data_IF_790126870703
#
_entry.id   IF_790126870703
#
_cell.length_a   1.000
_cell.length_b   1.000
_cell.length_c   1.000
_cell.angle_alpha   90.00
_cell.angle_beta   90.00
_cell.angle_gamma   90.00
#
_symmetry.space_group_name_H-M   'P 1'
#
loop_
_entity.id
_entity.type
_entity.pdbx_description
1 polymer ?
#
# COMPACT_ATOMS: atom_id res chain seq x y z
N UNK A 1 10.25 7.23 -32.04
CA UNK A 1 9.61 5.46 -32.66
C UNK A 1 9.85 4.79 -31.70
N UNK A 2 8.52 3.97 -31.06
CA UNK A 2 8.50 3.10 -29.86
C UNK A 2 9.95 1.72 -30.73
N UNK A 3 10.76 1.94 -29.54
CA UNK A 3 12.06 0.53 -30.28
C UNK A 3 11.48 -0.69 -30.05
N UNK A 4 10.47 -1.38 -30.76
CA UNK A 4 9.89 -2.81 -30.55
C UNK A 4 10.92 -3.90 -30.14
N UNK A 5 12.14 -4.03 -30.57
CA UNK A 5 12.52 -5.26 -29.85
C UNK A 5 13.09 -4.62 -28.58
N UNK A 6 13.47 -3.67 -28.68
CA UNK A 6 13.76 -2.97 -26.33
C UNK A 6 12.54 -3.61 -25.55
N UNK A 7 11.76 -3.20 -26.42
CA UNK A 7 10.23 -3.32 -25.49
C UNK A 7 10.11 -5.35 -25.12
N UNK A 8 10.25 -5.72 -26.30
CA UNK A 8 10.07 -7.19 -26.56
C UNK A 8 11.32 -7.83 -25.47
N UNK A 9 12.74 -7.27 -25.60
CA UNK A 9 13.76 -7.50 -24.46
C UNK A 9 13.07 -7.11 -23.27
N UNK A 10 12.40 -6.09 -22.63
CA UNK A 10 12.41 -6.14 -21.45
C UNK A 10 11.05 -6.35 -20.41
N UNK A 11 10.11 -6.68 -21.56
CA UNK A 11 9.33 -7.90 -21.27
C UNK A 11 9.47 -9.51 -21.03
N UNK A 12 10.02 -9.58 -22.37
CA UNK A 12 11.18 -10.84 -21.69
C UNK A 12 11.62 -11.16 -20.31
N UNK A 13 12.70 -9.71 -20.16
CA UNK A 13 12.77 -9.47 -18.89
C UNK A 13 12.33 -9.51 -17.71
N UNK A 14 11.01 -8.57 -17.90
CA UNK A 14 10.11 -9.12 -16.46
C UNK A 14 9.35 -10.28 -16.45
N UNK A 15 8.88 -11.03 -17.04
CA UNK A 15 8.55 -12.28 -17.00
C UNK A 15 9.79 -13.22 -16.24
N UNK A 16 10.58 -13.12 -16.92
CA UNK A 16 11.61 -14.12 -15.97
C UNK A 16 12.25 -13.82 -15.01
N UNK A 17 12.04 -12.40 -14.10
CA UNK A 17 12.01 -12.04 -12.87
C UNK A 17 11.17 -12.36 -12.10
N UNK A 18 9.89 -12.42 -13.04
CA UNK A 18 8.20 -12.99 -12.47
C UNK A 18 8.74 -14.18 -12.21
N UNK A 19 9.22 -15.17 -12.83
CA UNK A 19 9.48 -16.64 -12.73
C UNK A 19 10.36 -16.78 -11.33
N UNK A 20 11.63 -15.88 -11.65
CA UNK A 20 12.61 -16.29 -10.37
C UNK A 20 11.77 -15.78 -9.02
N UNK A 21 11.32 -14.86 -8.71
CA UNK A 21 10.42 -14.57 -8.03
C UNK A 21 9.18 -15.56 -7.14
N UNK A 22 9.02 -16.03 -8.47
CA UNK A 22 7.96 -17.24 -8.03
C UNK A 22 8.82 -18.39 -7.17
N UNK A 23 9.96 -18.88 -8.25
CA UNK A 23 10.66 -19.76 -7.37
C UNK A 23 11.63 -19.91 -6.40
N UNK A 24 11.98 -18.38 -5.79
CA UNK A 24 12.71 -18.27 -4.66
C UNK A 24 12.48 -16.80 -4.69
N UNK A 25 11.65 -16.53 -3.66
CA UNK A 25 10.42 -15.70 -2.74
C UNK A 25 11.51 -14.79 -2.52
N UNK A 26 12.48 -15.52 -1.94
CA UNK A 26 13.36 -14.59 -0.49
C UNK A 26 14.21 -13.71 -1.81
N UNK A 27 14.01 -14.06 -2.60
CA UNK A 27 15.30 -13.02 -3.78
C UNK A 27 13.95 -11.88 -4.67
N UNK A 28 13.58 -11.11 -3.76
CA UNK A 28 12.01 -11.03 -4.33
C UNK A 28 12.71 -9.11 -5.00
N UNK A 29 12.40 -9.09 -6.41
CA UNK A 29 12.34 -8.39 -7.56
C UNK A 29 11.11 -7.25 -7.16
N UNK A 30 11.20 -6.21 -7.29
CA UNK A 30 10.26 -5.11 -7.02
C UNK A 30 9.32 -4.75 -8.18
N UNK A 31 8.29 -5.92 -7.81
CA UNK A 31 7.01 -6.00 -8.56
C UNK A 31 6.12 -5.47 -7.39
N UNK A 32 4.84 -4.73 -7.56
CA UNK A 32 3.54 -4.77 -7.52
C UNK A 32 2.45 -5.13 -7.81
N UNK A 33 1.02 -5.08 -7.74
CA UNK A 33 0.11 -5.14 -7.88
C UNK A 33 -0.95 -4.73 -7.15
N UNK A 34 -1.10 -3.33 -8.68
CA UNK A 34 -2.56 -3.05 -8.70
C UNK A 34 -2.70 -2.46 -9.91
N UNK A 35 -3.96 -2.17 -10.09
CA UNK A 35 -4.69 -1.44 -11.29
C UNK A 35 -4.40 0.13 -11.25
N UNK A 36 -4.20 0.41 -13.10
CA UNK A 36 -4.40 2.10 -13.11
C UNK A 36 -5.15 2.77 -12.36
N UNK A 37 -6.02 2.23 -12.10
CA UNK A 37 -7.23 2.69 -11.57
C UNK A 37 -7.43 2.44 -10.15
N UNK A 38 -6.41 3.21 -8.91
CA UNK A 38 -5.63 2.56 -8.03
C UNK A 38 -7.03 2.64 -7.00
N UNK A 39 -8.00 3.45 -7.05
CA UNK A 39 -8.70 3.79 -6.18
C UNK A 39 -10.28 2.98 -6.50
N UNK A 40 -10.52 2.54 -7.20
CA UNK A 40 -11.23 1.86 -7.55
C UNK A 40 -11.45 -0.13 -7.66
N UNK A 41 -9.96 -0.24 -8.04
CA UNK A 41 -9.18 -1.48 -6.95
C UNK A 41 -8.67 -1.68 -5.75
N UNK A 42 -8.40 -0.73 -5.17
CA UNK A 42 -8.58 -0.89 -3.67
C UNK A 42 -9.41 -0.46 -2.17
N UNK A 43 -10.56 0.19 -2.68
CA UNK A 43 -11.72 -0.37 -2.89
C UNK A 43 -12.69 -1.02 -2.64
N UNK A 44 -12.15 -2.04 -3.39
CA UNK A 44 -13.09 -3.61 -3.87
C UNK A 44 -13.13 -4.29 -2.75
N UNK A 45 -14.56 -5.07 -2.49
CA UNK A 45 -14.65 -5.99 -1.45
C UNK A 45 -14.04 -7.53 -1.84
N UNK A 46 -13.42 -7.90 -3.06
CA UNK A 46 -13.15 -8.75 -3.68
C UNK A 46 -12.30 -9.10 -5.31
N UNK A 47 -11.48 -9.67 -5.28
CA UNK A 47 -10.72 -10.08 -6.58
C UNK A 47 -10.82 -11.58 -6.72
N UNK A 48 -11.26 -11.16 -8.40
CA UNK A 48 -11.36 -12.94 -8.67
C UNK A 48 -10.13 -12.88 -10.38
N UNK A 49 -9.39 -13.81 -10.60
CA UNK A 49 -8.41 -14.14 -11.50
C UNK A 49 -9.35 -15.16 -12.72
N UNK A 50 -8.90 -14.70 -13.47
CA UNK A 50 -9.42 -15.50 -14.98
C UNK A 50 -8.88 -16.10 -15.78
N UNK A 51 -8.71 -16.67 -16.71
CA UNK A 51 -7.52 -17.71 -17.56
C UNK A 51 -8.47 -16.87 -19.17
N UNK A 52 -7.28 -15.98 -19.46
CA UNK A 52 -7.74 -16.22 -21.12
C UNK A 52 -8.96 -15.30 -21.39
N UNK A 53 -10.16 -16.24 -22.48
CA UNK A 53 -11.29 -15.28 -22.37
C UNK A 53 -12.35 -15.99 -21.69
N UNK A 54 -11.70 -16.97 -20.54
CA UNK A 54 -12.91 -17.46 -19.75
C UNK A 54 -13.30 -16.62 -18.68
N UNK A 55 -15.06 -16.41 -18.75
CA UNK A 55 -15.90 -16.39 -17.44
C UNK A 55 -15.73 -16.66 -16.23
N UNK A 56 -15.17 -17.82 -15.93
CA UNK A 56 -15.03 -18.51 -14.91
C UNK A 56 -13.77 -18.38 -14.08
N UNK A 57 -13.98 -18.13 -12.60
CA UNK A 57 -12.35 -17.61 -11.93
C UNK A 57 -11.99 -19.26 -12.19
N UNK A 58 -10.47 -18.67 -12.43
CA UNK A 58 -9.11 -20.09 -12.41
C UNK A 58 -9.23 -20.41 -10.97
N UNK A 59 -9.50 -19.98 -10.17
CA UNK A 59 -9.72 -20.69 -8.63
C UNK A 59 -10.97 -21.65 -8.24
N UNK A 60 -12.15 -21.62 -9.00
CA UNK A 60 -13.28 -21.86 -8.46
C UNK A 60 -13.57 -20.88 -7.94
N UNK A 61 -14.35 -21.31 -6.75
CA UNK A 61 -15.15 -20.57 -5.59
C UNK A 61 -13.93 -19.87 -5.03
N UNK A 62 -12.66 -19.59 -5.03
CA UNK A 62 -12.25 -18.95 -4.04
C UNK A 62 -11.88 -17.36 -4.69
N UNK A 63 -12.22 -16.34 -4.26
CA UNK A 63 -12.27 -15.59 -4.40
C UNK A 63 -11.01 -14.55 -3.37
N UNK A 64 -10.36 -13.78 -3.54
CA UNK A 64 -9.44 -12.43 -2.93
C UNK A 64 -10.34 -11.83 -2.07
N UNK A 65 -9.82 -11.14 -0.47
CA UNK A 65 -10.10 -9.96 -0.12
C UNK A 65 -9.13 -9.10 -0.51
N UNK A 66 -7.81 -9.29 -0.51
CA UNK A 66 -7.03 -8.54 -1.29
C UNK A 66 -5.88 -9.18 -2.30
N UNK A 67 -5.44 -8.24 -3.10
CA UNK A 67 -4.90 -8.68 -4.43
C UNK A 67 -3.55 -7.44 -5.04
N UNK A 68 -2.62 -7.29 -3.72
CA UNK A 68 -1.90 -5.92 -3.56
C UNK A 68 -0.56 -6.72 -4.45
N UNK A 69 -0.74 -7.84 -3.24
CA UNK A 69 0.76 -8.68 -3.30
C UNK A 69 0.86 -9.76 -4.58
N UNK A 70 2.04 -9.64 -5.23
CA UNK A 70 1.79 -10.87 -6.70
C UNK A 70 2.45 -12.19 -5.90
N UNK A 71 2.34 -12.02 -4.50
CA UNK A 71 3.26 -13.58 -4.15
C UNK A 71 2.00 -14.24 -3.47
N UNK A 72 0.96 -13.00 -2.99
CA UNK A 72 -0.33 -13.82 -2.80
C UNK A 72 -0.89 -14.43 -3.94
N UNK A 73 -0.50 -13.97 -5.13
CA UNK A 73 -1.41 -14.89 -6.08
C UNK A 73 -0.25 -15.66 -6.69
N UNK A 74 0.88 -16.20 -6.64
CA UNK A 74 1.71 -17.24 -6.72
C UNK A 74 1.47 -17.60 -5.72
N UNK A 75 1.25 -17.96 -4.29
CA UNK A 75 0.84 -18.62 -3.64
C UNK A 75 0.12 -20.00 -4.07
N UNK A 76 -1.17 -18.97 -4.52
CA UNK A 76 -2.52 -19.58 -4.40
C UNK A 76 -2.71 -20.39 -5.92
N UNK A 77 -1.60 -19.90 -6.45
CA UNK A 77 -1.56 -20.68 -8.41
C UNK A 77 -0.28 -22.05 -7.16
N UNK A 78 0.37 -22.05 -6.91
CA UNK A 78 1.27 -23.30 -6.37
C UNK A 78 0.55 -24.44 -5.39
N UNK A 79 -0.79 -23.33 -4.82
CA UNK A 79 -1.85 -24.17 -4.16
C UNK A 79 -3.09 -24.87 -5.08
N UNK A 80 -2.74 -24.78 -6.64
CA UNK A 80 -3.47 -25.32 -6.96
C UNK A 80 -3.67 -26.03 -8.22
N UNK A 81 -4.10 -27.08 -8.62
CA UNK A 81 -3.73 -28.04 -9.49
C UNK A 81 -3.19 -27.57 -10.98
N UNK A 82 -3.29 -26.29 -10.81
CA UNK A 82 -2.98 -25.52 -12.18
C UNK A 82 -1.75 -25.44 -12.25
N UNK A 83 -0.78 -26.28 -11.20
CA UNK A 83 0.22 -25.03 -10.95
C UNK A 83 1.13 -25.49 -12.26
N UNK A 84 2.38 -24.25 -12.84
CA UNK A 84 3.00 -24.69 -13.64
C UNK A 84 4.10 -25.28 -13.46
N UNK A 85 4.51 -26.12 -14.36
CA UNK A 85 5.99 -27.33 -14.12
C UNK A 85 6.99 -26.86 -14.54
N UNK A 86 7.03 -25.80 -15.24
CA UNK A 86 7.90 -25.10 -15.89
C UNK A 86 8.17 -23.60 -15.92
N UNK A 87 8.99 -22.72 -16.51
CA UNK A 87 9.13 -21.52 -16.90
C UNK A 87 8.06 -21.06 -17.88
N UNK A 88 8.03 -22.18 -19.03
CA UNK A 88 7.20 -21.64 -20.22
C UNK A 88 6.11 -21.89 -20.02
N UNK A 89 5.28 -22.54 -19.44
CA UNK A 89 4.18 -22.58 -18.91
C UNK A 89 3.49 -21.86 -17.98
N UNK A 90 4.70 -21.52 -16.93
CA UNK A 90 4.40 -20.18 -15.78
C UNK A 90 4.05 -19.38 -16.85
N UNK A 91 4.79 -18.51 -17.92
CA UNK A 91 4.76 -17.79 -18.58
C UNK A 91 3.79 -17.52 -19.38
N UNK A 92 3.51 -18.83 -19.88
CA UNK A 92 1.92 -18.49 -20.68
C UNK A 92 0.56 -18.47 -20.09
N UNK A 93 1.15 -18.69 -18.36
CA UNK A 93 0.14 -18.90 -17.69
C UNK A 93 -0.67 -16.96 -16.88
N UNK A 94 0.73 -16.48 -17.00
CA UNK A 94 0.96 -15.19 -16.40
C UNK A 94 0.15 -14.20 -17.89
N UNK A 95 0.73 -14.46 -18.59
CA UNK A 95 0.24 -13.80 -20.12
C UNK A 95 -1.19 -13.92 -20.43
N UNK A 96 -1.50 -15.19 -20.19
CA UNK A 96 -3.24 -15.35 -19.89
C UNK A 96 -4.27 -14.89 -18.82
N UNK A 97 -3.28 -14.65 -17.39
CA UNK A 97 -4.21 -13.96 -16.42
C UNK A 97 -5.02 -12.69 -16.71
N UNK A 98 -6.22 -12.52 -15.88
CA UNK A 98 -6.75 -11.18 -15.90
C UNK A 98 -7.36 -11.19 -14.69
N UNK A 99 -7.24 -10.00 -13.99
CA UNK A 99 -7.88 -9.68 -12.61
C UNK A 99 -9.19 -9.05 -12.80
N UNK A 100 -9.94 -9.04 -12.01
CA UNK A 100 -11.38 -8.05 -11.96
C UNK A 100 -11.18 -7.99 -10.39
N UNK A 101 -11.59 -6.71 -10.24
CA UNK A 101 -12.01 -6.37 -8.88
C UNK A 101 -13.83 -6.12 -8.66
N UNK A 102 -14.43 -5.80 -7.58
CA UNK A 102 -15.84 -5.70 -7.78
C UNK A 102 -16.09 -5.20 -6.40
N UNK A 103 -17.32 -4.68 -6.28
CA UNK A 103 -18.10 -3.75 -4.87
C UNK A 103 -18.36 -4.87 -4.06
N UNK A 104 -18.91 -4.62 -2.98
CA UNK A 104 -20.10 -5.44 -1.99
C UNK A 104 -21.09 -5.88 -2.64
N UNK A 105 -22.06 -5.13 -4.01
CA UNK A 105 -22.72 -5.23 -4.52
C UNK A 105 -22.27 -6.53 -6.18
N UNK A 106 -21.26 -6.74 -6.02
CA UNK A 106 -21.24 -7.39 -7.22
C UNK A 106 -20.43 -6.75 -8.42
N UNK A 107 -21.04 -5.22 -8.59
CA UNK A 107 -20.36 -4.36 -9.61
C UNK A 107 -18.75 -4.36 -9.87
N UNK A 108 -18.88 -4.63 -11.40
CA UNK A 108 -17.47 -4.42 -12.26
C UNK A 108 -17.07 -3.39 -11.76
N UNK A 109 -16.05 -3.21 -10.47
CA UNK A 109 -14.49 -2.11 -10.27
C UNK A 109 -13.51 -1.79 -11.49
N UNK A 110 -13.04 -2.71 -11.47
CA UNK A 110 -11.68 -2.80 -12.58
C UNK A 110 -11.65 -4.28 -12.56
N UNK A 111 -11.22 -4.15 -14.42
CA UNK A 111 -10.48 -5.10 -15.04
C UNK A 111 -9.10 -5.14 -16.03
N UNK A 112 -8.73 -6.01 -16.26
CA UNK A 112 -7.30 -5.96 -17.02
C UNK A 112 -6.24 -7.20 -16.87
N UNK A 113 -5.55 -7.62 -17.75
CA UNK A 113 -4.63 -8.76 -17.92
C UNK A 113 -3.67 -8.28 -16.80
N UNK A 114 -2.98 -9.08 -16.07
CA UNK A 114 -1.80 -8.94 -15.26
C UNK A 114 -0.53 -7.72 -15.36
N UNK A 115 -0.47 -8.00 -16.99
CA UNK A 115 0.88 -6.67 -17.34
C UNK A 115 -0.07 -5.07 -16.98
N UNK A 116 -1.34 -5.28 -16.96
CA UNK A 116 -2.22 -3.76 -16.45
C UNK A 116 -2.25 -3.66 -15.15
N UNK A 117 -1.73 -4.27 -13.94
CA UNK A 117 -1.31 -4.57 -12.74
C UNK A 117 -0.36 -4.62 -12.82
N UNK A 118 1.13 -4.95 -13.24
CA UNK A 118 2.00 -4.97 -12.42
C UNK A 118 2.92 -3.89 -12.91
N UNK A 119 3.48 -3.06 -11.29
CA UNK A 119 4.35 -1.93 -11.77
C UNK A 119 5.74 -2.66 -11.21
N UNK A 120 6.83 -1.95 -11.54
CA UNK A 120 8.19 -2.66 -11.11
C UNK A 120 9.63 -2.23 -11.92
N UNK A 121 10.82 -2.45 -12.08
CA UNK A 121 11.69 -1.92 -12.82
C UNK A 121 12.53 -3.25 -13.37
N UNK A 122 12.94 -2.62 -14.00
CA UNK A 122 13.98 -3.79 -15.24
C UNK A 122 15.20 -3.28 -15.38
N UNK A 123 16.21 -4.01 -15.16
CA UNK A 123 17.71 -3.57 -15.42
C UNK A 123 18.05 -4.65 -16.56
N UNK A 124 18.35 -3.76 -17.72
CA UNK A 124 18.20 -4.14 -18.96
C UNK A 124 19.80 -3.30 -19.51
N UNK A 125 20.71 -3.97 -19.93
CA UNK A 125 22.07 -3.66 -20.97
C UNK A 125 22.84 -1.86 -19.61
N UNK A 126 22.85 -2.14 -18.45
CA UNK A 126 22.93 -1.19 -16.92
C UNK A 126 21.84 0.02 -17.32
N UNK A 127 20.81 -0.37 -18.06
CA UNK A 127 20.08 0.62 -17.71
C UNK A 127 18.66 0.53 -16.60
N UNK A 128 18.12 1.31 -16.30
CA UNK A 128 17.19 0.94 -15.54
C UNK A 128 15.87 1.57 -16.16
N UNK A 129 14.86 0.44 -16.28
CA UNK A 129 13.67 0.97 -16.76
C UNK A 129 12.01 0.31 -15.44
N UNK A 130 11.26 1.37 -15.72
CA UNK A 130 10.06 1.38 -15.02
C UNK A 130 8.92 0.41 -15.76
N UNK A 131 8.35 -0.64 -15.44
CA UNK A 131 7.06 -1.14 -16.03
C UNK A 131 5.98 -0.63 -14.83
N UNK A 132 5.09 0.54 -15.64
CA UNK A 132 4.03 0.71 -15.50
C UNK A 132 2.96 1.57 -16.40
N UNK A 133 1.72 0.78 -15.99
CA UNK A 133 0.51 1.18 -16.92
C UNK A 133 0.62 -0.22 -18.33
N UNK A 134 1.35 -0.93 -18.45
CA UNK A 134 1.37 -1.38 -19.75
C UNK A 134 3.13 -0.57 -20.62
N UNK A 135 3.28 0.02 -20.06
CA UNK A 135 4.48 1.12 -20.46
C UNK A 135 5.79 1.01 -19.96
N UNK A 136 6.80 0.78 -20.89
CA UNK A 136 8.64 1.48 -20.30
C UNK A 136 8.91 2.41 -20.14
N UNK A 137 9.36 3.15 -19.11
CA UNK A 137 10.00 4.26 -19.00
C UNK A 137 11.37 4.20 -19.14
N UNK A 138 12.04 5.04 -19.13
CA UNK A 138 13.72 4.43 -19.03
C UNK A 138 14.17 5.62 -18.66
N UNK A 139 14.72 5.36 -16.60
CA UNK A 139 15.29 5.89 -15.86
C UNK A 139 16.21 6.47 -16.50
N UNK A 140 16.57 7.94 -17.07
CA UNK A 140 17.98 8.69 -16.77
C UNK A 140 18.31 8.83 -15.56
N UNK A 141 19.81 8.98 -15.12
CA UNK A 141 20.18 9.29 -13.61
C UNK A 141 19.85 10.84 -13.04
N UNK A 142 19.90 11.79 -14.30
CA UNK A 142 19.15 13.20 -13.68
C UNK A 142 18.32 12.92 -13.19
N UNK A 143 17.45 12.01 -13.59
CA UNK A 143 15.98 11.78 -12.78
C UNK A 143 15.67 11.08 -11.89
N UNK A 144 16.72 10.06 -11.21
CA UNK A 144 17.17 9.41 -9.70
C UNK A 144 17.66 10.96 -8.92
N UNK A 145 18.56 11.57 -10.08
CA UNK A 145 19.25 12.41 -8.43
C UNK A 145 18.08 13.55 -8.57
N UNK A 146 17.12 14.51 -8.96
CA UNK A 146 16.03 15.27 -9.21
C UNK A 146 14.78 14.41 -8.12
N UNK A 147 14.94 13.21 -8.16
CA UNK A 147 14.07 12.58 -7.33
C UNK A 147 14.58 12.33 -5.66
N UNK A 148 15.92 12.15 -5.74
CA UNK A 148 16.32 11.90 -4.36
C UNK A 148 16.61 13.57 -4.16
N UNK A 149 16.83 14.70 -4.68
CA UNK A 149 16.75 15.99 -4.15
C UNK A 149 15.48 16.30 -3.56
N UNK A 150 14.42 15.82 -4.24
CA UNK A 150 12.78 16.26 -4.15
C UNK A 150 12.68 15.66 -2.66
N UNK A 151 12.77 14.23 -2.46
CA UNK A 151 12.72 13.28 -1.32
C UNK A 151 13.28 14.12 -0.41
N UNK A 152 14.44 14.39 -0.26
CA UNK A 152 15.40 14.77 0.91
C UNK A 152 14.90 16.08 1.29
N UNK A 153 15.02 16.96 0.40
CA UNK A 153 14.23 18.36 1.03
C UNK A 153 11.92 18.49 1.52
N UNK A 154 12.07 16.97 1.03
CA UNK A 154 10.39 16.82 1.53
C UNK A 154 10.58 16.29 2.77
N UNK A 155 11.15 15.29 2.93
CA UNK A 155 11.73 14.51 4.15
C UNK A 155 12.35 15.73 5.61
N UNK A 156 13.13 16.15 4.98
CA UNK A 156 13.95 17.40 6.01
C UNK A 156 12.73 18.20 6.89
N UNK A 157 12.00 18.54 5.95
CA UNK A 157 10.85 20.28 6.22
C UNK A 157 9.95 19.30 6.88
N UNK A 158 9.24 18.11 6.48
CA UNK A 158 7.83 17.06 6.58
C UNK A 158 8.17 16.05 7.82
N UNK A 159 9.81 15.67 8.50
CA UNK A 159 10.15 15.20 9.55
C UNK A 159 9.03 15.19 10.76
N UNK A 160 8.69 14.17 11.39
CA UNK A 160 7.60 14.50 12.56
C UNK A 160 7.58 12.87 12.95
N UNK A 161 8.79 13.70 14.25
CA UNK A 161 8.57 12.22 15.11
C UNK A 161 7.93 12.19 16.86
N UNK A 162 6.75 11.09 16.36
CA UNK A 162 5.68 11.38 17.50
C UNK A 162 5.28 9.76 18.10
N UNK A 163 5.68 8.94 17.16
CA UNK A 163 5.72 7.32 17.54
C UNK A 163 7.04 7.15 18.04
N UNK A 164 6.89 6.87 19.00
CA UNK A 164 7.75 7.13 20.52
C UNK A 164 8.52 5.14 20.69
N UNK A 165 7.68 4.36 20.50
CA UNK A 165 7.68 2.73 20.79
C UNK A 165 8.34 2.36 18.94
N UNK A 166 9.23 1.38 19.76
CA UNK A 166 10.35 0.77 19.10
C UNK A 166 9.45 -0.47 18.57
N UNK A 167 10.36 -1.34 17.00
CA UNK A 167 9.34 -1.77 16.34
C UNK A 167 10.30 -3.36 16.75
N UNK A 168 10.13 -4.63 17.18
CA UNK A 168 11.10 -5.55 16.93
C UNK A 168 10.69 -6.71 16.04
N UNK A 169 10.75 -6.21 14.70
CA UNK A 169 10.37 -6.51 13.48
C UNK A 169 10.63 -7.72 13.70
N UNK A 170 11.47 -8.69 13.88
CA UNK A 170 11.86 -9.82 13.85
C UNK A 170 10.71 -10.90 14.26
N UNK A 171 9.82 -10.15 15.70
CA UNK A 171 9.23 -11.28 16.17
C UNK A 171 7.72 -10.48 16.29
N UNK A 172 7.81 -9.13 15.04
CA UNK A 172 6.28 -8.31 15.31
C UNK A 172 5.86 -8.08 14.70
N UNK A 173 4.65 -8.15 13.71
CA UNK A 173 4.03 -7.80 12.54
C UNK A 173 3.85 -6.50 12.51
N UNK A 174 3.40 -5.51 11.39
CA UNK A 174 2.62 -4.71 11.89
C UNK A 174 1.28 -4.19 12.86
N UNK A 175 0.45 -5.10 12.77
CA UNK A 175 -0.27 -5.26 13.58
C UNK A 175 0.17 -4.83 15.29
N UNK A 176 0.61 -6.04 15.42
CA UNK A 176 1.53 -5.93 16.87
C UNK A 176 2.38 -4.90 17.31
N UNK A 177 3.08 -4.30 16.53
CA UNK A 177 3.08 -3.15 16.68
C UNK A 177 2.44 -1.75 16.72
N UNK A 178 1.15 -1.51 15.92
CA UNK A 178 0.21 -0.91 16.02
C UNK A 178 -0.44 -0.98 17.44
N UNK A 179 -0.63 -1.98 18.13
CA UNK A 179 -1.53 -2.45 19.13
C UNK A 179 -0.67 -1.60 20.19
N UNK A 180 0.54 -1.65 20.17
CA UNK A 180 1.50 -1.04 21.27
C UNK A 180 1.24 0.46 21.95
N UNK A 181 0.17 1.12 20.93
CA UNK A 181 -0.49 2.50 21.18
C UNK A 181 -1.56 2.38 21.88
N UNK A 182 -2.64 1.19 22.06
CA UNK A 182 -3.75 1.01 22.72
C UNK A 182 -3.65 1.64 23.83
N UNK A 183 -4.65 1.69 24.66
CA UNK A 183 -4.58 2.59 25.73
C UNK A 183 -3.32 3.69 26.18
N UNK A 184 -2.71 4.77 25.20
CA UNK A 184 -1.94 5.76 25.41
C UNK A 184 -3.03 7.01 24.93
N UNK A 185 -2.52 7.86 25.71
CA UNK A 185 -3.13 9.37 25.79
C UNK A 185 -3.60 9.34 24.46
N UNK A 186 -4.64 10.27 24.51
CA UNK A 186 -4.79 11.22 22.86
C UNK A 186 -4.53 10.47 21.70
N UNK A 187 -4.72 8.95 21.88
CA UNK A 187 -4.51 7.59 20.82
C UNK A 187 -5.31 7.02 20.78
N UNK A 188 -6.19 6.53 19.23
CA UNK A 188 -6.61 5.41 18.99
C UNK A 188 -5.99 4.82 17.89
N UNK A 189 -5.93 3.44 18.16
CA UNK A 189 -5.49 2.71 16.97
C UNK A 189 -6.64 1.85 15.79
N UNK A 190 -6.71 1.98 14.93
CA UNK A 190 -7.78 1.88 13.77
C UNK A 190 -7.21 0.41 12.74
N UNK A 191 -6.09 0.12 13.16
CA UNK A 191 -5.62 -0.68 11.87
C UNK A 191 -6.58 -1.75 11.95
N UNK A 192 -7.23 -2.06 10.69
CA UNK A 192 -8.00 -3.27 9.83
C UNK A 192 -9.48 -2.59 9.93
N UNK A 193 -9.72 -1.16 10.70
CA UNK A 193 -11.04 -0.57 10.63
C UNK A 193 -11.70 0.11 8.97
N UNK A 194 -12.09 -0.60 8.19
CA UNK A 194 -12.19 -0.24 7.46
C UNK A 194 -13.55 -0.01 6.32
N UNK A 195 -14.18 0.87 7.07
CA UNK A 195 -15.70 1.26 6.89
C UNK A 195 -15.58 1.83 4.78
N UNK A 196 -16.78 1.35 4.30
CA UNK A 196 -16.55 1.07 3.15
C UNK A 196 -15.37 0.73 2.03
N UNK A 197 -14.73 0.04 3.04
CA UNK A 197 -13.61 -1.22 2.60
C UNK A 197 -12.34 0.19 2.23
N UNK A 198 -12.38 0.94 3.26
CA UNK A 198 -11.35 2.34 3.02
C UNK A 198 -10.70 2.16 4.48
N UNK A 199 -9.70 1.88 4.81
CA UNK A 199 -8.83 2.09 5.94
C UNK A 199 -8.14 3.72 6.36
N UNK A 200 -9.10 4.11 7.31
CA UNK A 200 -8.71 5.66 7.46
C UNK A 200 -7.47 5.80 7.63
N UNK A 201 -6.35 4.91 8.59
CA UNK A 201 -5.13 5.07 8.71
C UNK A 201 -5.05 3.91 9.92
N UNK A 202 -3.98 3.67 10.72
CA UNK A 202 -3.37 2.76 11.56
C UNK A 202 -3.75 2.94 12.96
N UNK A 203 -3.05 4.36 13.31
CA UNK A 203 -3.19 4.78 14.47
C UNK A 203 -3.51 6.71 13.98
N UNK A 204 -4.31 6.95 15.07
CA UNK A 204 -4.77 8.38 15.33
C UNK A 204 -4.09 8.96 16.61
N UNK A 205 -3.74 9.90 16.43
CA UNK A 205 -3.44 10.97 17.65
C UNK A 205 -3.48 11.92 17.38
N UNK A 206 -3.95 12.86 18.73
CA UNK A 206 -4.12 13.91 18.58
C UNK A 206 -3.23 14.76 19.64
N UNK A 207 -2.80 16.61 19.20
CA UNK A 207 -2.82 17.13 19.99
C UNK A 207 -3.78 18.68 20.29
N UNK A 208 -3.77 19.79 20.59
CA UNK A 208 -5.38 20.72 20.66
C UNK A 208 -5.17 21.50 19.21
N UNK A 209 -4.36 21.20 18.89
CA UNK A 209 -4.22 22.03 17.81
C UNK A 209 -4.79 20.45 16.08
N UNK A 210 -3.48 19.51 16.07
CA UNK A 210 -4.17 18.71 15.01
C UNK A 210 -4.69 17.23 15.59
N UNK A 211 -5.19 16.56 14.21
CA UNK A 211 -5.44 15.14 14.40
C UNK A 211 -4.11 14.28 13.44
N UNK A 212 -3.22 13.46 13.84
CA UNK A 212 -2.44 12.75 13.00
C UNK A 212 -2.88 11.72 12.83
N UNK A 213 -2.92 11.16 11.11
CA UNK A 213 -3.39 9.89 10.89
C UNK A 213 -2.48 8.93 10.34
N UNK A 214 -1.72 8.48 11.07
CA UNK A 214 -0.80 7.49 10.59
C UNK A 214 -0.61 6.30 9.90
N UNK A 215 0.00 5.84 8.48
CA UNK A 215 0.25 4.94 8.34
C UNK A 215 1.07 4.19 8.01
N UNK A 216 1.26 3.27 9.26
CA UNK A 216 2.40 2.54 9.25
C UNK A 216 2.96 1.57 7.80
N UNK A 217 4.50 1.86 7.84
CA UNK A 217 4.69 0.72 6.62
C UNK A 217 6.13 0.16 7.20
N UNK A 218 6.30 -0.95 7.37
CA UNK A 218 7.70 -2.05 7.72
C UNK A 218 8.33 -1.76 5.93
N UNK A 219 9.44 -1.29 5.86
CA UNK A 219 9.98 -0.84 4.76
C UNK A 219 10.09 0.32 3.89
N UNK A 220 10.77 0.76 3.51
CA UNK A 220 10.87 1.73 2.02
C UNK A 220 11.07 1.24 0.81
N UNK A 221 10.58 0.37 0.20
CA UNK A 221 10.57 -0.32 -1.18
C UNK A 221 8.93 -0.70 -2.08
N UNK A 222 9.42 -1.50 -2.36
CA UNK A 222 7.30 -1.26 -3.41
C UNK A 222 6.02 -1.62 -3.22
N UNK A 223 5.79 -1.67 -1.67
CA UNK A 223 4.62 -1.70 -0.81
C UNK A 223 4.81 -0.16 -0.72
N UNK A 224 5.43 0.36 -0.95
CA UNK A 224 5.12 1.93 -1.27
C UNK A 224 4.12 2.76 -1.84
N UNK A 225 3.69 2.17 -2.95
CA UNK A 225 2.83 2.50 -3.42
C UNK A 225 1.57 2.44 -3.16
N UNK A 226 1.25 0.96 -3.04
CA UNK A 226 0.21 0.64 -1.77
C UNK A 226 -0.38 1.62 -0.71
N UNK A 227 0.75 1.82 0.22
CA UNK A 227 0.62 2.68 1.28
C UNK A 227 0.02 4.10 0.93
N UNK A 228 0.72 4.67 -0.19
CA UNK A 228 0.96 6.38 -0.97
C UNK A 228 -0.63 6.19 -1.62
N UNK A 229 -1.53 4.71 -2.23
CA UNK A 229 -2.69 4.81 -2.70
C UNK A 229 -3.45 4.85 -1.33
N UNK A 230 -3.62 4.34 -0.15
CA UNK A 230 -3.91 4.09 0.89
C UNK A 230 -4.75 5.06 1.16
N UNK A 231 -3.22 5.98 1.79
CA UNK A 231 -3.21 7.43 1.95
C UNK A 231 -4.03 8.43 1.31
N UNK A 232 -3.51 8.52 -0.10
CA UNK A 232 -4.93 9.23 -0.47
C UNK A 232 -6.06 9.04 -0.83
N UNK A 233 -6.56 7.81 -1.24
CA UNK A 233 -7.70 7.22 -0.81
C UNK A 233 -8.66 8.06 1.02
N UNK A 234 -7.74 7.52 1.49
CA UNK A 234 -8.24 8.00 2.91
C UNK A 234 -8.59 9.49 3.29
N UNK A 235 -7.32 10.16 2.60
CA UNK A 235 -7.51 11.86 2.42
C UNK A 235 -8.28 11.61 2.40
N UNK A 236 -8.60 11.86 0.36
CA UNK A 236 -10.00 12.12 -0.29
C UNK A 236 -11.55 11.92 0.53
N UNK A 237 -11.41 10.69 0.79
CA UNK A 237 -12.75 9.97 1.36
C UNK A 237 -13.44 11.18 2.93
N UNK A 238 -11.98 11.22 3.59
CA UNK A 238 -12.03 12.11 4.88
C UNK A 238 -12.61 13.49 4.38
N UNK A 239 -11.83 13.89 3.78
CA UNK A 239 -11.97 15.43 3.37
C UNK A 239 -13.22 15.68 2.25
N UNK A 240 -13.64 14.62 1.94
CA UNK A 240 -15.17 14.99 0.94
C UNK A 240 -16.36 14.68 2.28
N UNK A 241 -16.15 13.95 3.58
CA UNK A 241 -17.10 13.82 4.37
C UNK A 241 -16.90 14.94 5.16
N UNK A 242 -15.84 15.35 5.52
CA UNK A 242 -16.13 16.49 6.42
C UNK A 242 -16.43 17.71 5.92
N UNK A 243 -16.58 17.69 4.09
CA UNK A 243 -17.63 18.76 4.08
C UNK A 243 -19.18 19.07 3.53
N UNK A 244 -19.43 17.57 3.81
CA UNK A 244 -21.03 17.00 4.05
C UNK A 244 -21.38 16.46 5.51
N UNK A 245 -21.73 15.03 5.71
CA UNK A 245 -22.87 15.18 6.92
C UNK A 245 -21.98 14.33 7.80
N UNK A 246 -20.52 14.44 7.79
CA UNK A 246 -19.67 13.35 8.49
C UNK A 246 -20.63 12.05 8.81
N UNK A 247 -20.66 11.50 7.38
CA UNK A 247 -21.16 10.03 7.66
C UNK A 247 -19.66 8.89 7.93
N UNK A 248 -19.56 8.88 6.52
CA UNK A 248 -18.10 7.98 6.98
C UNK A 248 -16.86 8.15 8.22
N UNK A 249 -16.60 9.55 8.73
CA UNK A 249 -16.23 9.37 9.86
C UNK A 249 -17.37 8.65 11.27
N UNK A 250 -18.31 9.15 10.99
CA UNK A 250 -19.30 8.40 12.16
C UNK A 250 -19.46 6.33 11.66
N UNK A 251 -19.13 5.99 10.50
CA UNK A 251 -18.90 4.79 10.11
C UNK A 251 -17.66 4.04 10.97
N UNK A 252 -16.71 5.19 10.97
CA UNK A 252 -15.12 4.62 11.76
C UNK A 252 -15.70 4.43 12.96
N UNK A 253 -16.03 5.19 13.52
CA UNK A 253 -16.84 4.93 14.96
C UNK A 253 -17.25 3.92 15.22
N UNK A 254 -18.44 3.67 14.54
CA UNK A 254 -19.21 2.56 14.70
C UNK A 254 -18.48 1.45 14.53
N UNK A 255 -17.62 1.21 13.42
CA UNK A 255 -17.47 0.07 12.88
C UNK A 255 -16.39 -0.62 14.15
N UNK A 256 -15.46 0.83 14.84
CA UNK A 256 -14.24 0.06 15.68
C UNK A 256 -15.53 -0.31 16.88
N UNK A 257 -16.28 0.36 17.33
CA UNK A 257 -17.08 -0.08 18.57
C UNK A 257 -17.75 -1.56 18.29
N UNK A 258 -18.26 -1.68 17.14
CA UNK A 258 -19.09 -3.23 16.66
C UNK A 258 -17.48 -4.19 16.75
N UNK A 259 -16.58 -4.15 17.30
CA UNK A 259 -15.15 -4.98 17.35
C UNK A 259 -14.92 -5.07 18.91
N UNK A 260 -15.74 -4.74 19.82
CA UNK A 260 -16.12 -5.07 21.64
C UNK A 260 -16.57 -6.47 21.13
N UNK A 261 -15.69 -7.84 22.32
CA UNK A 261 -16.36 -9.13 22.20
C UNK A 261 -15.97 -9.87 21.01
N UNK A 262 -14.85 -9.33 20.09
CA UNK A 262 -14.38 -9.90 19.11
C UNK A 262 -13.19 -10.52 19.34
N UNK A 263 -12.09 -11.10 18.48
CA UNK A 263 -11.26 -11.61 18.70
C UNK A 263 -10.26 -10.66 19.89
N UNK A 264 -9.11 -10.88 20.79
CA UNK A 264 -8.49 -10.11 21.75
C UNK A 264 -8.16 -9.08 21.18
N UNK A 265 -7.48 -8.69 19.75
CA UNK A 265 -6.91 -7.78 19.26
C UNK A 265 -8.62 -6.27 19.19
N UNK A 266 -9.35 -6.83 18.52
CA UNK A 266 -10.39 -6.17 17.77
C UNK A 266 -10.97 -5.57 19.07
N UNK A 267 -11.41 -6.86 20.50
CA UNK A 267 -12.17 -6.36 21.62
C UNK A 267 -10.88 -4.88 22.19
N UNK A 268 -10.39 -5.22 22.66
CA UNK A 268 -9.13 -4.13 22.93
C UNK A 268 -9.28 -2.76 22.10
N UNK A 269 -9.27 -3.01 20.80
CA UNK A 269 -9.55 -1.81 20.00
C UNK A 269 -10.49 -0.79 19.75
N UNK A 270 -11.58 -1.93 19.71
CA UNK A 270 -13.57 -1.31 20.28
C UNK A 270 -13.27 -1.05 21.18
N UNK A 271 -12.56 -1.20 22.42
CA UNK A 271 -12.67 -0.71 24.41
C UNK A 271 -12.44 0.79 24.07
N UNK A 272 -11.07 1.16 23.63
CA UNK A 272 -11.41 2.36 23.19
C UNK A 272 -12.35 3.36 22.54
N UNK A 273 -13.59 3.18 22.51
CA UNK A 273 -14.84 3.71 22.56
C UNK A 273 -15.62 3.99 23.80
N UNK A 274 -15.17 3.00 24.33
CA UNK A 274 -15.59 3.52 25.96
C UNK A 274 -15.19 4.44 26.50
N UNK A 275 -14.03 4.72 26.02
CA UNK A 275 -12.93 6.20 26.95
C UNK A 275 -13.74 7.51 25.99
N UNK A 276 -13.51 7.17 24.46
CA UNK A 276 -13.82 8.67 23.79
C UNK A 276 -15.10 8.49 23.14
N UNK A 277 -16.03 9.12 23.48
CA UNK A 277 -17.43 8.90 23.14
C UNK A 277 -17.22 8.96 21.59
N UNK A 278 -18.90 8.75 20.97
CA UNK A 278 -18.90 9.22 19.21
C UNK A 278 -18.70 10.99 18.80
N UNK A 279 -18.85 11.36 19.82
CA UNK A 279 -19.23 12.98 19.42
C UNK A 279 -18.08 13.68 20.47
N UNK A 280 -17.00 13.20 20.58
CA UNK A 280 -15.87 12.94 21.27
C UNK A 280 -14.51 13.02 19.74
N UNK A 281 -14.90 11.77 19.35
CA UNK A 281 -14.10 11.14 18.65
C UNK A 281 -14.57 12.04 17.05
N UNK A 282 -15.68 12.51 16.54
CA UNK A 282 -16.07 13.58 15.41
C UNK A 282 -15.09 14.88 15.89
N UNK A 283 -14.84 15.03 16.88
CA UNK A 283 -15.30 16.55 17.20
C UNK A 283 -13.12 16.16 16.93
N UNK A 284 -12.60 15.35 17.04
CA UNK A 284 -11.33 15.32 16.43
C UNK A 284 -10.88 15.78 15.21
N UNK A 285 -11.92 15.45 14.19
CA UNK A 285 -11.73 15.68 12.90
C UNK A 285 -11.89 17.15 12.53
N UNK A 286 -12.51 18.16 13.80
CA UNK A 286 -12.18 19.37 13.30
C UNK A 286 -11.05 20.15 13.59
N UNK A 287 -9.70 19.21 13.96
CA UNK A 287 -8.82 19.96 14.03
C UNK A 287 -8.12 19.91 12.72
N UNK A 288 -6.61 20.05 12.44
CA UNK A 288 -6.07 20.65 11.53
C UNK A 288 -5.77 18.83 10.72
N UNK A 289 -6.49 18.41 9.66
CA UNK A 289 -5.85 16.81 9.97
C UNK A 289 -4.00 16.68 8.67
N UNK A 290 -3.34 15.95 9.98
CA UNK A 290 -2.25 15.47 9.39
C UNK A 290 -1.75 14.03 8.70
N UNK A 291 -1.84 14.13 7.86
CA UNK A 291 -1.50 12.40 7.64
C UNK A 291 0.07 12.21 7.66
N UNK A 292 0.48 11.17 7.81
CA UNK A 292 1.32 10.77 8.40
C UNK A 292 2.25 9.36 7.76
N UNK A 293 2.71 9.45 7.11
CA UNK A 293 3.57 7.98 6.54
C UNK A 293 5.10 7.84 7.63
N UNK A 294 4.38 6.23 8.32
CA UNK A 294 5.64 6.15 9.13
C UNK A 294 6.12 4.79 8.85
N UNK A 295 7.40 5.48 8.38
CA UNK A 295 7.88 3.85 7.94
C UNK A 295 9.24 3.36 8.34
N UNK A 296 9.45 1.80 8.60
CA UNK A 296 10.40 1.27 9.42
C UNK A 296 11.40 0.66 8.78
N UNK A 297 13.07 0.94 8.46
CA UNK A 297 13.83 0.35 7.95
C UNK A 297 13.97 -0.71 8.19
N UNK A 298 13.57 -2.10 6.91
CA UNK A 298 14.16 -3.42 7.25
C UNK A 298 15.32 -3.66 6.83
N UNK A 299 16.18 -3.15 6.56
CA UNK A 299 17.76 -3.31 6.08
C UNK A 299 18.24 -4.30 7.05
N UNK A 300 18.61 -5.22 7.02
CA UNK A 300 20.09 -5.83 7.91
C UNK A 300 21.05 -5.93 7.94
N UNK A 301 21.80 -5.07 7.21
CA UNK A 301 23.20 -4.93 7.39
C UNK A 301 23.03 -3.45 7.78
N UNK A 302 22.48 -2.60 8.00
CA UNK A 302 22.68 -1.38 9.07
C UNK A 302 20.98 -0.78 8.54
N UNK A 303 20.78 -0.03 9.98
CA UNK A 303 19.69 0.86 10.33
C UNK A 303 20.11 2.14 9.48
N UNK A 304 19.08 2.43 8.43
CA UNK A 304 20.01 3.83 7.58
C UNK A 304 18.27 4.76 7.83
N UNK A 305 19.01 6.52 7.89
CA UNK A 305 18.60 7.00 8.42
C UNK A 305 17.67 7.83 7.12
N UNK A 306 16.38 7.84 7.08
CA UNK A 306 15.31 8.43 6.17
C UNK A 306 15.46 9.28 5.38
N UNK A 307 16.35 10.52 6.22
CA UNK A 307 16.86 11.88 6.04
C UNK A 307 17.99 11.63 4.82
N UNK A 308 18.47 10.54 5.03
CA UNK A 308 19.80 10.52 3.43
C UNK A 308 19.04 9.20 2.89
N UNK A 309 17.87 9.84 2.29
CA UNK A 309 16.83 8.67 1.09
C UNK A 309 17.85 8.34 0.13
N UNK A 310 18.25 8.86 -0.61
CA UNK A 310 19.61 8.34 -1.07
C UNK A 310 20.24 6.96 -1.25
N UNK A 311 20.43 6.46 0.17
CA UNK A 311 20.84 5.26 0.93
C UNK A 311 19.63 4.03 0.76
N UNK A 312 18.66 4.30 0.53
CA UNK A 312 17.00 3.71 0.02
C UNK A 312 17.11 3.52 -1.45
N UNK A 313 17.62 2.03 -2.47
CA UNK A 313 17.78 1.75 -3.56
C UNK A 313 16.29 2.15 -4.20
N UNK A 314 14.92 1.99 -3.60
CA UNK A 314 14.13 2.42 -4.73
C UNK A 314 13.45 3.14 -5.04
N UNK A 315 13.72 3.48 -6.09
CA UNK A 315 13.09 4.42 -7.24
C UNK A 315 12.00 4.82 -7.27
N UNK A 316 10.88 3.27 -7.07
CA UNK A 316 9.65 3.48 -7.47
C UNK A 316 9.30 3.79 -6.32
N UNK A 317 9.81 3.55 -5.12
CA UNK A 317 9.42 4.01 -3.47
C UNK A 317 9.14 5.64 -3.36
N UNK A 318 10.64 6.11 -4.01
CA UNK A 318 10.47 7.76 -4.06
C UNK A 318 9.71 8.09 -5.16
N UNK A 319 9.20 7.80 -6.21
CA UNK A 319 8.23 7.99 -6.91
C UNK A 319 6.95 7.93 -6.68
N UNK A 320 6.46 7.33 -5.83
CA UNK A 320 5.99 7.11 -4.93
C UNK A 320 5.33 8.25 -4.40
N UNK A 321 5.82 8.25 -3.23
CA UNK A 321 6.20 9.48 -2.52
C UNK A 321 6.06 10.91 -2.61
N UNK A 322 6.75 11.07 -4.21
CA UNK A 322 6.59 12.31 -4.46
C UNK A 322 5.18 12.73 -5.29
N UNK A 323 4.90 11.37 -5.61
CA UNK A 323 3.29 11.68 -6.55
C UNK A 323 2.46 11.62 -5.12
N UNK A 324 2.53 11.20 -4.20
CA UNK A 324 1.95 11.42 -2.52
C UNK A 324 1.70 12.62 -2.52
N UNK A 325 3.07 13.61 -2.57
CA UNK A 325 2.84 15.24 -1.83
C UNK A 325 2.58 15.60 -2.78
N UNK A 326 2.45 15.47 -4.50
CA UNK A 326 2.00 16.40 -5.04
C UNK A 326 0.18 16.34 -5.00
N UNK A 327 -0.54 14.69 -4.59
CA UNK A 327 -1.79 14.63 -4.86
C UNK A 327 -2.49 15.36 -3.42
N UNK A 328 -1.83 15.16 -2.05
CA UNK A 328 -1.70 15.48 -0.89
C UNK A 328 -1.99 17.55 -0.77
N UNK A 329 -0.90 17.93 -1.65
CA UNK A 329 -0.70 19.33 -2.00
C UNK A 329 -2.11 19.91 -3.23
N UNK A 330 -2.70 19.20 -3.17
CA UNK A 330 -3.71 19.21 -4.76
C UNK A 330 -4.82 19.21 -3.54
N UNK A 331 -4.71 18.64 -2.70
CA UNK A 331 -6.54 18.69 -1.79
C UNK A 331 -6.45 19.58 -0.49
N UNK A 332 -4.98 20.03 -0.36
CA UNK A 332 -4.75 20.97 1.02
C UNK A 332 -4.99 20.64 2.26
N UNK A 333 -4.01 19.22 1.98
CA UNK A 333 -3.90 18.29 3.04
C UNK A 333 -2.50 18.68 3.62
N UNK A 334 -2.27 18.68 4.90
CA UNK A 334 -0.94 18.11 5.23
C UNK A 334 -0.48 17.04 5.74
N UNK A 335 0.87 16.62 4.69
CA UNK A 335 1.47 15.43 4.61
C UNK A 335 2.90 15.21 5.55
N UNK A 336 3.11 14.46 6.44
CA UNK A 336 4.50 14.33 6.96
C UNK A 336 5.07 12.91 6.83
N UNK A 337 6.75 12.41 6.86
CA UNK A 337 6.84 11.29 7.25
C UNK A 337 7.53 10.94 8.68
N UNK A 338 7.39 10.03 9.14
CA UNK A 338 8.52 9.49 10.21
C UNK A 338 9.18 8.05 10.00
N UNK A 339 10.37 8.32 10.93
CA UNK A 339 11.04 6.80 10.80
C UNK A 339 10.34 6.46 12.22
N UNK A 340 9.91 4.86 11.77
CA UNK A 340 9.94 3.99 13.29
C UNK A 340 11.44 3.34 13.60
N UNK A 341 11.85 3.46 15.11
CA UNK A 341 12.85 3.26 15.79
C UNK A 341 13.65 1.46 15.44
N UNK A 342 13.66 0.86 14.88
CA UNK A 342 14.00 -0.66 14.73
C UNK A 342 14.65 -1.18 16.33
N UNK A 343 14.35 -2.29 17.11
CA UNK A 343 15.08 -2.61 18.11
C UNK A 343 16.23 -3.87 17.78
#
# INVERSE_FOLDING_TARGET
KKDQELIQSLDTELFNQLWQRNSEPQNSFAFDLCHKDFERYLTASKYVVRKGASLNNFFGEFEFEELNDIDTLFTKIAESEKNPENKEEFIKLMKSIKIYSYDEEDNDLTKGDLSAHLLGDVTHNNKKYFFIDKSWYRIKDAFINDLNEYCKSFINKNFHNRLDKNWNYSDENENQYNQKYIGEKNTIVLDKITPENIEPCDILKWDDKNLYLYHVKAGFGNKMRDVCSQIIIAANRINQDLNSSKKYIKKIYINLRKKIGGESYFDEAGKQTEIYSEDAFIRLFEKNLVFVLAVLDISNDRIRDIKNIEEFKSNIAKFSLQELTKEMKGIDVDFRITQIRKV
#
